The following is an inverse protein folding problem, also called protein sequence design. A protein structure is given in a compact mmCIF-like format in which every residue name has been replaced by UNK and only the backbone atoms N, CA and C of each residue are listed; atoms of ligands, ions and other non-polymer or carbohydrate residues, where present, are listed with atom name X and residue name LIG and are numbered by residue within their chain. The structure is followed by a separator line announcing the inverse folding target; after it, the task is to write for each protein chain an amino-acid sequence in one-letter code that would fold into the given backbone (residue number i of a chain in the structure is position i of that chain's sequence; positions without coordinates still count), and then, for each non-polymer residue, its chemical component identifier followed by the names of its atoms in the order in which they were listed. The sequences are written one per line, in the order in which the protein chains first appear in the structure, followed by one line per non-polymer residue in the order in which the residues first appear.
data_IF_106320104283
#
_entry.id   IF_106320104283
#
_cell.length_a   1.000
_cell.length_b   1.000
_cell.length_c   1.000
_cell.angle_alpha   90.00
_cell.angle_beta   90.00
_cell.angle_gamma   90.00
#
_symmetry.space_group_name_H-M   'P 1'
#
loop_
_entity.id
_entity.type
_entity.pdbx_description
1 polymer ?
#
# COMPACT_ATOMS: atom_id res chain seq x y z
N UNK A 1 6.53 14.44 12.28
CA UNK A 1 7.60 14.77 12.65
C UNK A 1 9.05 15.02 12.09
N UNK A 2 9.43 13.66 11.88
CA UNK A 2 10.47 13.39 10.27
C UNK A 2 10.93 14.30 9.02
N UNK A 3 9.77 15.06 8.82
CA UNK A 3 9.04 15.49 7.51
C UNK A 3 9.34 17.07 7.64
N UNK A 4 9.26 17.25 9.46
CA UNK A 4 8.99 18.44 9.38
C UNK A 4 10.62 19.27 9.33
N UNK A 5 11.64 18.35 9.65
CA UNK A 5 13.35 18.22 10.21
C UNK A 5 13.75 18.06 8.44
N UNK A 6 13.31 18.11 7.41
CA UNK A 6 13.70 17.80 6.28
C UNK A 6 14.57 19.15 5.44
N UNK A 7 15.39 19.79 5.34
CA UNK A 7 15.76 20.41 4.67
C UNK A 7 15.32 21.35 3.16
N UNK A 8 14.85 22.08 2.86
CA UNK A 8 14.41 22.37 1.24
C UNK A 8 13.15 21.27 0.77
N UNK A 9 12.34 20.82 1.81
CA UNK A 9 11.44 19.96 1.42
C UNK A 9 10.41 20.72 1.95
N UNK A 10 8.88 20.47 1.45
CA UNK A 10 7.05 20.64 2.12
C UNK A 10 6.85 19.12 2.30
N UNK A 11 5.73 19.19 2.85
CA UNK A 11 4.58 18.10 2.65
C UNK A 11 3.33 18.30 1.54
N UNK A 12 3.12 17.70 0.82
CA UNK A 12 2.21 17.71 -0.21
C UNK A 12 0.86 16.93 0.38
N UNK A 13 0.54 16.15 0.77
CA UNK A 13 -0.13 15.18 1.82
C UNK A 13 -0.13 14.34 2.71
N UNK A 14 -1.09 14.05 3.20
CA UNK A 14 -1.04 12.84 4.22
C UNK A 14 -2.10 12.32 4.77
N UNK A 15 -2.00 11.07 5.18
CA UNK A 15 -3.55 9.95 5.43
C UNK A 15 -3.05 9.39 6.52
N UNK A 16 -4.18 9.23 7.41
CA UNK A 16 -4.09 8.09 8.39
C UNK A 16 -5.22 8.02 8.78
N UNK A 17 -6.03 7.17 8.00
CA UNK A 17 -7.27 6.47 8.61
C UNK A 17 -7.96 4.76 8.23
N UNK A 18 -8.60 4.38 8.00
CA UNK A 18 -9.33 3.21 7.90
C UNK A 18 -9.43 3.56 6.26
N UNK A 19 -9.11 3.13 5.26
CA UNK A 19 -9.54 3.03 3.86
C UNK A 19 -10.10 1.71 3.35
N UNK A 20 -10.72 0.84 4.03
CA UNK A 20 -11.24 -0.35 3.32
C UNK A 20 -11.55 -1.32 4.65
N UNK A 21 -12.99 -1.81 4.58
CA UNK A 21 -13.57 -2.33 5.93
C UNK A 21 -14.88 -3.05 5.58
N UNK A 22 -14.85 -4.12 4.62
CA UNK A 22 -15.89 -4.62 3.87
C UNK A 22 -14.84 -5.91 3.12
N UNK A 23 -16.15 -6.84 2.59
CA UNK A 23 -15.70 -7.85 1.64
C UNK A 23 -15.59 -7.42 0.72
N UNK A 24 -14.46 -7.74 -0.14
CA UNK A 24 -14.18 -6.58 -1.66
C UNK A 24 -13.04 -7.83 -2.26
N UNK A 25 -13.23 -7.71 -3.62
CA UNK A 25 -12.43 -8.18 -4.56
C UNK A 25 -11.32 -7.37 -4.48
N UNK A 26 -9.93 -8.24 -4.70
CA UNK A 26 -8.56 -7.58 -4.20
C UNK A 26 -7.94 -7.09 -5.15
N UNK A 27 -8.26 -7.35 -6.53
CA UNK A 27 -8.57 -6.43 -7.74
C UNK A 27 -9.25 -5.15 -7.86
N UNK A 28 -10.34 -4.26 -6.78
CA UNK A 28 -11.15 -3.62 -6.36
C UNK A 28 -10.43 -2.82 -5.71
N UNK A 29 -9.93 -3.73 -4.85
CA UNK A 29 -9.49 -2.82 -3.11
C UNK A 29 -7.82 -2.63 -3.81
N UNK A 30 -7.15 -3.25 -4.82
CA UNK A 30 -5.99 -2.14 -5.34
C UNK A 30 -6.40 -1.24 -5.96
N UNK A 31 -7.73 -1.00 -6.88
CA UNK A 31 -7.98 0.04 -7.81
C UNK A 31 -8.19 1.34 -6.77
N UNK A 32 -9.28 1.21 -5.78
CA UNK A 32 -9.46 1.93 -4.90
C UNK A 32 -7.88 2.87 -3.91
N UNK A 33 -7.18 2.24 -3.46
CA UNK A 33 -5.52 2.71 -2.97
C UNK A 33 -4.99 3.41 -4.24
N UNK A 34 -5.08 2.65 -5.27
CA UNK A 34 -4.34 3.42 -6.39
C UNK A 34 -4.78 5.04 -6.26
N UNK A 35 -6.07 5.04 -6.17
CA UNK A 35 -6.82 6.40 -6.61
C UNK A 35 -6.61 7.07 -5.28
N UNK A 36 -6.65 6.71 -3.98
CA UNK A 36 -5.84 6.77 -2.81
C UNK A 36 -4.40 7.67 -2.89
N UNK A 37 -3.98 6.82 -3.32
CA UNK A 37 -2.45 7.11 -3.50
C UNK A 37 -2.42 8.22 -4.25
N UNK A 38 -2.80 8.35 -5.61
CA UNK A 38 -2.96 9.52 -6.33
C UNK A 38 -2.89 10.52 -5.83
N UNK A 39 -4.33 10.66 -4.97
CA UNK A 39 -5.00 12.30 -3.92
C UNK A 39 -4.36 12.12 -2.92
N UNK A 40 -3.38 11.51 -2.28
CA UNK A 40 -2.30 11.63 -1.30
C UNK A 40 -0.90 12.04 -1.69
N UNK A 41 -0.60 12.08 -3.08
CA UNK A 41 0.85 12.29 -3.61
C UNK A 41 0.90 13.99 -4.07
N UNK A 42 -0.87 14.46 -4.14
CA UNK A 42 -0.64 16.27 -4.57
C UNK A 42 -0.25 16.39 -5.55
N UNK A 43 0.53 15.72 -6.73
CA UNK A 43 1.24 15.88 -7.75
C UNK A 43 0.69 14.91 -9.12
N UNK A 44 0.56 15.58 -10.51
CA UNK A 44 -0.14 14.66 -10.76
C UNK A 44 1.33 14.15 -11.56
N UNK A 45 1.51 12.65 -12.44
CA UNK A 45 2.22 12.41 -12.57
C UNK A 45 1.84 11.68 -13.70
N UNK A 46 2.27 11.62 -14.87
CA UNK A 46 1.47 11.27 -16.12
C UNK A 46 2.37 10.35 -16.81
N UNK A 47 3.78 9.68 -16.13
CA UNK A 47 4.19 8.61 -16.78
C UNK A 47 2.92 7.53 -16.28
N UNK A 48 2.83 6.32 -17.42
CA UNK A 48 1.97 5.34 -17.02
C UNK A 48 3.04 4.61 -15.97
N UNK A 49 4.44 4.17 -16.85
CA UNK A 49 5.35 3.58 -16.03
C UNK A 49 5.45 3.42 -14.39
N UNK A 50 4.92 4.82 -14.11
CA UNK A 50 5.15 4.84 -12.73
C UNK A 50 4.30 4.14 -12.07
N UNK A 51 2.75 4.61 -12.78
CA UNK A 51 1.71 4.03 -12.21
C UNK A 51 1.78 2.65 -12.33
N UNK A 52 2.17 2.25 -13.19
CA UNK A 52 2.38 0.68 -13.51
C UNK A 52 2.82 0.02 -11.76
N UNK A 53 4.58 0.63 -11.52
CA UNK A 53 5.21 0.42 -10.72
C UNK A 53 4.25 0.69 -9.02
N UNK A 54 3.34 1.70 -9.16
CA UNK A 54 2.51 1.89 -7.94
C UNK A 54 1.66 0.65 -8.38
N UNK A 55 0.67 0.21 -8.90
CA UNK A 55 -0.28 -0.45 -9.15
C UNK A 55 0.33 -2.37 -8.87
N UNK A 56 1.68 -2.57 -9.50
CA UNK A 56 2.66 -3.90 -9.20
C UNK A 56 3.06 -3.73 -7.40
N UNK A 57 3.31 -2.60 -7.21
CA UNK A 57 3.68 -2.45 -5.30
C UNK A 57 2.24 -2.59 -4.66
N UNK A 58 1.46 -2.12 -4.78
CA UNK A 58 0.00 -2.55 -4.01
C UNK A 58 -0.53 -3.74 -4.31
N UNK A 59 -0.38 -4.46 -5.65
CA UNK A 59 -0.37 -5.98 -5.95
C UNK A 59 0.35 -6.79 -5.21
N UNK A 60 1.18 -6.88 -4.99
CA UNK A 60 2.41 -7.93 -3.80
C UNK A 60 1.75 -7.44 -2.43
N UNK A 61 1.26 -6.05 -2.04
CA UNK A 61 1.02 -5.76 -0.90
C UNK A 61 0.00 -6.55 -0.54
N UNK A 62 -0.70 -7.35 -1.09
CA UNK A 62 -2.17 -8.52 -1.21
C UNK A 62 -2.06 -9.81 -1.41
N UNK A 63 -1.14 -9.72 -2.83
CA UNK A 63 -1.47 -11.34 -3.19
C UNK A 63 0.10 -11.43 -3.68
N UNK A 64 0.93 -12.42 -3.90
CA UNK A 64 2.20 -13.27 -3.84
C UNK A 64 3.02 -13.16 -2.97
N UNK A 65 2.36 -13.23 -1.69
CA UNK A 65 2.94 -13.56 -0.55
C UNK A 65 3.72 -14.14 0.09
N UNK A 66 3.32 -15.38 -0.49
CA UNK A 66 4.42 -16.55 0.06
C UNK A 66 5.75 -16.13 0.00
N UNK A 67 6.40 -15.47 -1.83
CA UNK A 67 7.38 -15.33 -1.52
C UNK A 67 8.08 -14.15 -1.21
N UNK A 68 7.28 -13.95 0.01
CA UNK A 68 7.62 -12.57 0.67
C UNK A 68 7.64 -13.24 2.30
N UNK A 69 7.11 -14.23 2.27
CA UNK A 69 6.40 -14.08 3.82
C UNK A 69 7.72 -13.72 4.88
N UNK A 70 9.00 -14.21 4.91
CA UNK A 70 10.15 -13.44 5.65
C UNK A 70 10.84 -12.16 5.65
N UNK A 71 10.48 -11.53 4.26
CA UNK A 71 10.62 -10.45 3.88
C UNK A 71 10.21 -9.21 4.88
N UNK A 72 11.54 -8.21 5.33
CA UNK A 72 11.64 -7.44 6.49
C UNK A 72 10.45 -6.18 6.08
N UNK A 73 9.48 -6.32 5.21
CA UNK A 73 8.73 -4.96 4.97
C UNK A 73 7.46 -5.52 5.36
N UNK A 74 7.08 -6.78 5.47
CA UNK A 74 6.04 -7.70 6.07
C UNK A 74 6.06 -8.17 7.27
N UNK A 75 5.51 -7.59 8.11
CA UNK A 75 5.74 -7.90 9.81
C UNK A 75 4.03 -8.57 9.65
N UNK A 76 4.15 -10.11 10.38
CA UNK A 76 3.03 -10.95 11.03
C UNK A 76 2.67 -10.41 12.45
N UNK A 77 1.36 -10.51 12.46
CA UNK A 77 0.59 -10.00 13.55
C UNK A 77 -0.48 -11.53 14.38
N UNK A 78 -1.79 -10.99 14.22
CA UNK A 78 -2.72 -12.09 14.50
C UNK A 78 -2.77 -13.29 13.68
N UNK A 79 -1.96 -14.37 14.03
CA UNK A 79 -2.41 -15.87 12.57
C UNK A 79 -3.33 -16.83 13.35
N UNK A 80 -4.30 -16.22 13.20
CA UNK A 80 -5.66 -17.73 13.65
C UNK A 80 -6.18 -18.52 12.71
N UNK A 81 -7.21 -19.40 13.09
CA UNK A 81 -7.57 -19.98 11.73
C UNK A 81 -8.68 -19.48 11.06
N UNK A 82 -9.26 -18.15 11.66
CA UNK A 82 -10.26 -17.41 10.84
C UNK A 82 -9.82 -16.12 10.08
N UNK A 83 -8.86 -15.52 11.14
CA UNK A 83 -8.09 -14.33 10.71
C UNK A 83 -6.60 -14.03 10.58
N UNK A 84 -6.17 -14.00 9.74
CA UNK A 84 -4.48 -13.30 9.46
C UNK A 84 -4.29 -11.26 9.63
N UNK A 85 -3.67 -11.32 10.21
CA UNK A 85 -3.07 -9.56 10.35
C UNK A 85 -1.92 -9.12 10.22
N UNK A 86 -1.33 -8.31 9.52
CA UNK A 86 -0.34 -8.23 9.18
C UNK A 86 0.27 -6.64 8.92
N UNK A 87 1.18 -6.09 8.99
CA UNK A 87 1.93 -4.54 8.34
C UNK A 87 2.32 -5.00 7.07
N UNK A 88 2.35 -3.55 6.24
CA UNK A 88 2.83 -3.93 4.97
C UNK A 88 3.72 -2.68 4.76
N UNK A 89 4.64 -2.43 4.12
CA UNK A 89 5.43 -1.00 4.04
C UNK A 89 6.23 -0.82 2.67
N UNK A 90 5.99 0.46 2.53
CA UNK A 90 6.35 0.70 1.10
C UNK A 90 6.87 1.87 1.30
N UNK A 91 7.63 2.09 0.70
CA UNK A 91 8.73 4.01 0.03
C UNK A 91 9.05 4.29 -1.44
N UNK A 92 8.22 5.35 -1.89
CA UNK A 92 8.69 5.63 -3.18
C UNK A 92 9.15 6.39 -3.17
N UNK A 93 10.20 6.85 -3.91
CA UNK A 93 11.20 8.08 -4.74
C UNK A 93 10.52 8.18 -5.95
N UNK A 94 10.06 9.41 -6.53
CA UNK A 94 9.90 9.77 -7.41
C UNK A 94 10.71 10.98 -7.51
N UNK A 95 11.44 10.87 -9.07
CA UNK A 95 12.17 12.02 -9.97
C UNK A 95 11.34 11.99 -11.45
N UNK A 96 11.04 12.78 -12.07
CA UNK A 96 10.86 12.14 -13.31
C UNK A 96 10.53 14.18 -14.11
N UNK A 97 10.08 13.67 -15.30
CA UNK A 97 9.90 15.53 -15.71
C UNK A 97 8.72 16.36 -14.60
N UNK A 98 8.24 15.22 -14.51
CA UNK A 98 6.75 15.74 -13.97
C UNK A 98 6.97 16.73 -12.54
N UNK A 99 7.76 16.14 -12.09
CA UNK A 99 8.47 16.93 -10.37
C UNK A 99 9.38 17.77 -10.57
N UNK A 100 10.00 17.64 -11.88
CA UNK A 100 10.82 19.06 -12.08
C UNK A 100 12.04 19.09 -11.43
N UNK A 101 12.03 20.45 -10.61
CA UNK A 101 13.13 20.40 -9.58
C UNK A 101 13.43 19.89 -8.50
N UNK A 102 11.95 19.16 -8.07
CA UNK A 102 11.87 18.15 -6.70
C UNK A 102 11.98 17.34 -6.86
N UNK A 103 12.12 16.12 -6.01
CA UNK A 103 12.30 15.08 -5.18
C UNK A 103 10.77 14.50 -4.57
N UNK A 104 9.63 13.77 -4.75
CA UNK A 104 8.76 13.56 -3.72
C UNK A 104 8.84 11.84 -3.05
N UNK A 105 8.91 12.14 -2.04
CA UNK A 105 8.90 10.66 -1.48
C UNK A 105 7.92 10.48 -0.80
N UNK A 106 7.30 9.49 -0.89
CA UNK A 106 5.83 8.37 -0.39
C UNK A 106 6.04 7.57 0.32
N UNK A 107 6.27 7.55 1.70
CA UNK A 107 6.50 6.32 2.34
C UNK A 107 4.62 5.81 3.00
N UNK A 108 4.58 4.93 2.79
CA UNK A 108 2.93 4.11 2.35
C UNK A 108 3.33 2.69 3.82
N UNK A 109 2.32 2.36 4.89
CA UNK A 109 2.38 1.61 5.79
C UNK A 109 1.05 1.06 5.59
N UNK A 110 0.41 0.06 5.70
CA UNK A 110 -0.72 -0.59 5.39
C UNK A 110 -0.58 -1.40 7.05
N UNK A 111 -1.87 -0.88 7.43
CA UNK A 111 -2.28 -2.25 8.66
C UNK A 111 -3.23 -2.99 8.21
N UNK A 112 -2.94 -4.43 7.57
CA UNK A 112 -4.03 -5.14 7.42
C UNK A 112 -4.60 -6.17 8.12
N UNK A 113 -5.98 -6.12 8.10
CA UNK A 113 -6.69 -7.67 8.76
C UNK A 113 -7.47 -8.20 7.77
N UNK A 114 -7.67 -9.55 7.69
CA UNK A 114 -8.22 -9.92 6.46
C UNK A 114 -8.96 -11.84 7.30
N UNK A 115 -10.29 -12.07 7.05
CA UNK A 115 -10.52 -12.92 7.37
C UNK A 115 -10.40 -13.99 6.60
N UNK A 116 -9.27 -14.35 6.50
CA UNK A 116 -8.61 -15.51 5.72
C UNK A 116 -7.24 -16.21 6.99
N UNK A 117 -7.52 -17.34 6.87
CA UNK A 117 -6.19 -17.93 7.24
C UNK A 117 -4.64 -17.79 6.69
N UNK A 118 -3.51 -17.77 6.93
CA UNK A 118 -2.30 -17.74 6.53
C UNK A 118 -2.08 -18.09 5.70
N UNK A 119 -2.25 -19.39 5.28
CA UNK A 119 -1.94 -20.39 4.45
C UNK A 119 -2.62 -20.40 3.32
N UNK A 120 -3.60 -20.17 3.56
CA UNK A 120 -4.93 -19.43 1.95
C UNK A 120 -4.49 -18.42 1.38
N UNK A 121 -4.01 -17.31 2.67
CA UNK A 121 -3.67 -15.95 2.03
C UNK A 121 -2.60 -15.44 1.54
N UNK A 122 -1.64 -16.64 1.77
CA UNK A 122 -0.21 -16.61 0.51
C UNK A 122 -0.16 -17.06 -0.55
N UNK A 123 -1.39 -17.86 -0.82
CA UNK A 123 -1.57 -18.14 -2.58
C UNK A 123 -3.26 -17.23 -3.21
N UNK A 124 -3.64 -15.94 -2.38
CA UNK A 124 -4.90 -15.57 -2.64
C UNK A 124 -4.27 -14.69 -3.85
N UNK A 125 -5.08 -14.42 -4.84
CA UNK A 125 -4.86 -13.62 -6.39
C UNK A 125 -6.19 -12.78 -6.45
N UNK A 126 -5.80 -11.53 -7.46
CA UNK A 126 -6.31 -10.33 -7.73
C UNK A 126 -8.05 -11.12 -7.73
N UNK A 127 -8.22 -11.63 -8.05
CA UNK A 127 -9.64 -12.04 -8.32
C UNK A 127 -10.32 -13.25 -7.47
N UNK A 128 -10.15 -12.92 -6.10
CA UNK A 128 -10.42 -13.46 -4.80
C UNK A 128 -11.30 -12.39 -3.90
N UNK A 129 -12.32 -12.51 -3.41
CA UNK A 129 -12.93 -12.22 -2.23
C UNK A 129 -12.51 -12.42 -0.75
N UNK A 130 -12.40 -11.20 0.00
CA UNK A 130 -12.92 -11.60 1.40
C UNK A 130 -13.06 -10.21 2.36
N UNK A 131 -13.64 -10.75 3.76
CA UNK A 131 -13.30 -9.44 4.27
C UNK A 131 -12.10 -8.80 4.62
N UNK A 132 -11.83 -7.73 4.04
CA UNK A 132 -10.88 -6.77 4.84
C UNK A 132 -11.26 -5.93 5.78
N UNK A 133 -10.02 -5.76 6.62
CA UNK A 133 -9.77 -3.84 7.10
C UNK A 133 -8.45 -3.50 7.02
N UNK A 134 -8.46 -2.32 6.21
CA UNK A 134 -7.05 -1.68 6.25
C UNK A 134 -7.19 -0.30 6.16
N UNK A 135 -6.00 -0.13 7.03
CA UNK A 135 -5.49 1.51 7.83
C UNK A 135 -4.32 1.48 6.82
N UNK A 136 -4.15 2.91 6.29
CA UNK A 136 -3.32 3.45 5.67
C UNK A 136 -3.07 4.66 6.25
N UNK A 137 -1.70 4.55 6.41
CA UNK A 137 -0.30 5.79 6.58
C UNK A 137 0.22 5.97 6.13
N UNK A 138 0.61 7.63 5.09
CA UNK A 138 0.93 7.84 4.40
C UNK A 138 1.34 9.24 4.35
#
# INVERSE_FOLDING_TARGET
QIANGIPNAGVTGTINQSVIHQTIEVSVMISQIKEIIRSVLGLVINSANFWNSVVSAITNTFTNLEPQVDENWIVWRNLSATQTSYFYKILFSIQNEDTGRFMAILPIAFEITVDVQKQQLLFITIKDSARYAVTMKA
#
